data_IF_129100101269
#
_entry.id   IF_129100101269
#
_cell.length_a   1.000
_cell.length_b   1.000
_cell.length_c   1.000
_cell.angle_alpha   90.00
_cell.angle_beta   90.00
_cell.angle_gamma   90.00
#
_symmetry.space_group_name_H-M   'P 1'
#
loop_
_entity.id
_entity.type
_entity.pdbx_description
1 polymer ?
#
# COMPACT_ATOMS: atom_id res chain seq x y z
N UNK A 1 -9.05 36.46 36.15
CA UNK A 1 -7.45 34.66 36.25
C UNK A 1 -8.24 34.17 35.26
N UNK A 2 -7.34 33.98 34.10
CA UNK A 2 -6.93 33.26 32.87
C UNK A 2 -6.60 31.69 33.30
N UNK A 3 -6.82 30.69 32.42
CA UNK A 3 -6.00 29.58 32.53
C UNK A 3 -6.70 28.59 30.86
N UNK A 4 -6.58 29.07 30.10
CA UNK A 4 -5.51 28.84 29.22
C UNK A 4 -5.51 27.17 29.19
N UNK A 5 -6.43 26.66 28.32
CA UNK A 5 -6.41 25.14 27.72
C UNK A 5 -5.95 25.39 26.65
N UNK A 6 -4.46 25.76 26.40
CA UNK A 6 -3.07 25.45 25.77
C UNK A 6 -2.78 24.30 25.33
N UNK A 7 -3.01 23.29 23.76
CA UNK A 7 -2.25 22.54 23.82
C UNK A 7 -3.28 21.67 23.15
N UNK A 8 -4.29 22.20 22.02
CA UNK A 8 -4.75 21.79 20.85
C UNK A 8 -4.23 22.68 19.56
N UNK A 9 -2.56 22.42 19.61
CA UNK A 9 -1.86 22.86 17.95
C UNK A 9 -0.56 22.38 18.06
N UNK A 10 -1.50 20.71 17.25
CA UNK A 10 -0.08 20.10 16.71
C UNK A 10 -0.68 19.05 15.79
N UNK A 11 -1.18 19.91 14.61
CA UNK A 11 -0.83 19.31 12.81
C UNK A 11 -1.32 18.48 12.64
N UNK A 12 -2.44 17.77 12.11
CA UNK A 12 -2.88 17.30 11.16
C UNK A 12 -2.26 17.96 10.06
N UNK A 13 -1.41 16.99 9.16
CA UNK A 13 -0.89 17.78 7.96
C UNK A 13 -1.96 17.35 6.97
N UNK A 14 -2.45 19.19 6.63
CA UNK A 14 -3.28 19.46 5.59
C UNK A 14 -3.02 18.57 4.22
N UNK A 15 -4.12 18.07 3.87
CA UNK A 15 -3.94 17.25 2.80
C UNK A 15 -3.00 18.58 1.53
N UNK A 16 -2.06 18.46 0.84
CA UNK A 16 -1.68 19.04 -0.06
C UNK A 16 -1.94 19.45 -0.91
N UNK A 17 -2.18 20.78 -0.98
CA UNK A 17 -2.83 21.50 -2.27
C UNK A 17 -1.77 21.45 -3.23
N UNK A 18 -1.99 20.70 -4.01
CA UNK A 18 -1.20 20.63 -5.11
C UNK A 18 -1.71 19.99 -6.25
N UNK A 19 -2.70 20.58 -7.64
CA UNK A 19 -2.81 20.15 -8.44
C UNK A 19 -2.98 18.44 -9.16
N UNK A 20 -4.68 18.01 -8.95
CA UNK A 20 -5.26 16.66 -9.56
C UNK A 20 -4.82 16.72 -11.12
N UNK A 21 -3.66 17.53 -11.80
CA UNK A 21 -3.69 17.26 -13.38
C UNK A 21 -2.48 16.34 -13.68
N UNK A 22 -1.70 15.74 -12.77
CA UNK A 22 -0.18 15.43 -12.91
C UNK A 22 -0.34 13.82 -13.48
N UNK A 23 -1.13 13.04 -12.44
CA UNK A 23 -1.00 11.91 -12.20
C UNK A 23 -1.02 10.79 -13.65
N UNK A 24 -1.70 11.33 -14.59
CA UNK A 24 -2.20 10.23 -15.64
C UNK A 24 -0.74 9.80 -16.56
N UNK A 25 -0.30 11.03 -16.07
CA UNK A 25 1.03 10.53 -17.32
C UNK A 25 2.36 9.54 -16.59
N UNK A 26 2.36 9.09 -15.51
CA UNK A 26 3.42 7.63 -14.73
C UNK A 26 2.82 6.61 -15.53
N UNK A 27 1.57 6.39 -15.85
CA UNK A 27 1.17 4.94 -16.19
C UNK A 27 1.73 4.93 -17.83
N UNK A 28 1.48 6.10 -18.47
CA UNK A 28 1.89 5.90 -19.71
C UNK A 28 3.99 5.56 -19.64
N UNK A 29 4.62 5.76 -18.65
CA UNK A 29 6.03 5.14 -18.75
C UNK A 29 6.02 3.66 -18.27
N UNK A 30 5.10 3.54 -17.55
CA UNK A 30 4.91 1.66 -16.97
C UNK A 30 4.72 0.78 -18.46
N UNK A 31 3.61 1.17 -19.63
CA UNK A 31 3.74 0.47 -20.60
C UNK A 31 4.78 0.03 -21.84
N UNK A 32 5.78 0.13 -21.40
CA UNK A 32 6.76 -0.76 -22.22
C UNK A 32 6.92 -2.62 -22.38
N UNK A 33 7.13 -2.92 -23.25
CA UNK A 33 7.69 -4.41 -23.49
C UNK A 33 7.89 -5.38 -22.20
N UNK A 34 8.71 -4.77 -21.57
CA UNK A 34 9.29 -5.36 -20.58
C UNK A 34 8.73 -5.24 -19.41
N UNK A 35 7.51 -4.26 -19.54
CA UNK A 35 6.85 -4.47 -18.23
C UNK A 35 5.10 -5.33 -18.50
N UNK A 36 5.08 -5.45 -19.80
CA UNK A 36 3.94 -5.86 -20.12
C UNK A 36 4.48 -7.89 -19.97
N UNK A 37 5.66 -8.15 -20.42
CA UNK A 37 5.80 -9.47 -20.15
C UNK A 37 6.24 -9.79 -18.89
N UNK A 38 6.37 -8.83 -17.72
CA UNK A 38 6.84 -9.14 -16.18
C UNK A 38 4.93 -9.39 -15.79
N UNK A 39 3.99 -8.55 -16.05
CA UNK A 39 2.57 -8.81 -15.58
C UNK A 39 2.14 -10.00 -16.45
N UNK A 40 2.33 -10.44 -17.95
CA UNK A 40 2.56 -11.60 -18.09
C UNK A 40 2.79 -12.64 -16.79
N UNK A 41 4.17 -13.06 -16.59
CA UNK A 41 4.46 -14.09 -15.64
C UNK A 41 3.67 -13.71 -14.83
N UNK A 42 3.62 -12.63 -14.39
CA UNK A 42 2.83 -12.86 -13.03
C UNK A 42 1.50 -13.56 -13.07
N UNK A 43 0.68 -13.26 -14.05
CA UNK A 43 -0.54 -13.87 -14.29
C UNK A 43 -1.08 -15.09 -15.16
N UNK A 44 0.68 -16.19 -15.37
CA UNK A 44 0.65 -17.39 -15.65
C UNK A 44 1.34 -18.20 -14.29
N UNK A 45 0.85 -17.69 -12.79
CA UNK A 45 1.68 -18.29 -12.21
C UNK A 45 -0.05 -19.09 -11.78
N UNK A 46 0.46 -20.41 -10.63
CA UNK A 46 -1.09 -21.62 -10.52
C UNK A 46 -1.31 -21.51 -9.35
N UNK A 47 -0.26 -21.53 -8.21
CA UNK A 47 0.19 -21.61 -7.04
C UNK A 47 0.90 -20.89 -6.38
N UNK A 48 1.14 -21.31 -5.01
CA UNK A 48 1.88 -20.71 -3.53
C UNK A 48 2.83 -20.46 -4.02
N UNK A 49 3.47 -21.56 -4.34
CA UNK A 49 4.74 -22.12 -4.13
C UNK A 49 5.39 -21.71 -5.62
N UNK A 50 4.79 -21.87 -7.00
CA UNK A 50 5.65 -21.07 -8.19
C UNK A 50 5.73 -19.53 -8.09
N UNK A 51 4.75 -19.17 -6.88
CA UNK A 51 4.82 -17.50 -7.02
C UNK A 51 6.00 -17.05 -5.95
N UNK A 52 6.31 -17.89 -5.09
CA UNK A 52 7.12 -17.94 -3.83
C UNK A 52 8.67 -18.57 -4.79
N UNK A 53 8.68 -19.07 -5.31
CA UNK A 53 10.29 -19.42 -6.21
C UNK A 53 10.32 -18.03 -6.88
N UNK A 54 9.07 -17.63 -8.03
CA UNK A 54 9.28 -16.76 -8.84
C UNK A 54 9.75 -15.46 -8.26
N UNK A 55 9.30 -15.16 -7.19
CA UNK A 55 9.78 -13.77 -6.39
C UNK A 55 10.90 -13.95 -5.76
N UNK A 56 11.70 -15.12 -5.04
CA UNK A 56 12.81 -15.01 -4.89
C UNK A 56 14.21 -15.03 -5.75
N UNK A 57 13.57 -15.52 -6.93
CA UNK A 57 14.57 -15.26 -7.81
C UNK A 57 14.03 -13.46 -8.73
N UNK A 58 13.02 -13.11 -8.46
CA UNK A 58 13.23 -11.70 -9.27
C UNK A 58 13.30 -11.10 -8.34
N UNK A 59 13.52 -10.81 -7.06
CA UNK A 59 13.63 -9.79 -5.69
C UNK A 59 13.95 -10.06 -4.29
N UNK A 60 15.15 -9.17 -3.92
CA UNK A 60 15.81 -9.55 -2.51
C UNK A 60 14.86 -10.06 -1.37
N UNK A 61 15.45 -10.62 -0.31
CA UNK A 61 14.61 -10.42 0.61
C UNK A 61 14.10 -9.60 1.50
N UNK A 62 14.63 -8.21 1.17
CA UNK A 62 14.45 -6.79 1.32
C UNK A 62 13.14 -6.56 0.82
N UNK A 63 13.15 -6.72 -0.70
CA UNK A 63 12.14 -5.94 -1.38
C UNK A 63 10.60 -6.78 -1.30
N UNK A 64 10.94 -7.89 -1.03
CA UNK A 64 9.56 -8.98 -0.43
C UNK A 64 9.29 -8.55 1.11
N UNK A 65 9.90 -8.29 2.03
CA UNK A 65 9.45 -8.03 2.86
C UNK A 65 9.01 -6.17 3.13
N UNK A 66 9.27 -5.25 2.42
CA UNK A 66 9.51 -4.18 2.08
C UNK A 66 7.64 -4.17 1.40
N UNK A 67 7.15 -5.11 0.27
CA UNK A 67 6.27 -5.08 -0.83
C UNK A 67 4.99 -5.49 0.62
N UNK A 68 5.51 -6.82 1.12
CA UNK A 68 4.87 -7.77 2.31
C UNK A 68 4.58 -6.50 3.71
N UNK A 69 4.98 -5.99 3.94
CA UNK A 69 5.01 -4.64 5.08
C UNK A 69 3.80 -3.78 4.17
N UNK A 70 4.17 -3.28 2.91
CA UNK A 70 3.18 -2.17 2.13
C UNK A 70 1.19 -2.57 2.16
N UNK A 71 1.58 -3.78 2.11
CA UNK A 71 0.22 -4.41 1.85
C UNK A 71 -0.58 -4.40 3.67
N UNK A 72 0.27 -5.18 4.33
CA UNK A 72 -0.24 -4.73 5.51
C UNK A 72 -0.46 -3.69 5.58
N UNK A 73 0.39 -2.39 5.97
CA UNK A 73 -0.49 -1.06 6.14
C UNK A 73 -1.46 -0.86 5.83
N UNK A 74 -1.77 -1.10 4.10
CA UNK A 74 -2.78 -0.67 3.69
C UNK A 74 -4.09 -1.62 4.21
N UNK A 75 -4.42 -2.75 4.60
CA UNK A 75 -5.32 -3.36 4.63
C UNK A 75 -5.24 -3.08 6.52
N UNK A 76 -4.26 -3.03 7.26
CA UNK A 76 -4.41 -1.88 8.44
C UNK A 76 -5.05 -0.47 8.40
N UNK A 77 -5.01 0.26 7.51
CA UNK A 77 -5.33 1.92 7.03
C UNK A 77 -6.83 1.07 6.38
N UNK A 78 -7.34 0.25 5.62
CA UNK A 78 -8.44 0.05 5.59
C UNK A 78 -9.52 -0.16 6.33
N UNK A 79 -8.98 -0.71 7.31
CA UNK A 79 -9.37 -0.89 8.95
C UNK A 79 -10.07 0.27 9.75
N UNK A 80 -9.38 1.13 9.07
CA UNK A 80 -9.52 2.52 9.99
C UNK A 80 -9.16 2.63 11.22
N UNK A 81 -7.34 1.88 11.36
CA UNK A 81 -6.52 1.99 12.14
C UNK A 81 -5.68 3.18 12.52
N UNK A 82 -4.72 3.36 13.57
CA UNK A 82 -4.70 4.98 13.47
C UNK A 82 -3.19 4.73 13.33
N UNK A 83 -2.53 5.81 12.79
CA UNK A 83 -0.98 5.64 12.54
C UNK A 83 -0.03 5.52 13.07
N UNK A 84 -0.24 5.51 14.75
CA UNK A 84 0.50 5.15 15.52
C UNK A 84 0.77 3.73 15.48
N UNK A 85 -0.93 2.95 15.96
CA UNK A 85 -0.51 1.69 15.82
C UNK A 85 -0.15 0.70 14.90
N UNK A 86 -0.93 1.31 13.50
CA UNK A 86 -0.02 0.85 12.17
C UNK A 86 1.74 0.62 12.33
N UNK A 87 2.10 1.98 12.81
CA UNK A 87 3.56 1.88 13.36
C UNK A 87 4.18 1.15 14.40
N UNK A 88 3.91 0.34 15.02
CA UNK A 88 3.73 -0.44 15.95
C UNK A 88 3.27 -1.30 15.39
N UNK A 89 2.82 -2.33 15.02
CA UNK A 89 2.47 -3.00 14.32
C UNK A 89 3.45 -3.41 13.71
N UNK A 90 3.75 -2.78 12.21
CA UNK A 90 4.52 -3.14 11.06
C UNK A 90 5.53 -2.79 11.39
N UNK A 91 6.10 -1.88 11.88
CA UNK A 91 7.63 -1.33 12.01
C UNK A 91 7.58 -0.43 10.55
N UNK A 92 6.70 -0.12 10.49
CA UNK A 92 6.91 1.15 8.97
C UNK A 92 6.96 2.37 9.45
N UNK A 93 7.83 2.94 8.67
CA UNK A 93 7.64 4.68 9.37
C UNK A 93 6.54 5.53 9.04
N UNK A 94 6.48 6.54 9.90
CA UNK A 94 5.48 7.30 9.05
C UNK A 94 5.54 8.01 8.10
N UNK A 95 6.71 8.52 7.29
CA UNK A 95 6.26 8.12 5.93
C UNK A 95 6.06 7.38 4.96
N UNK A 96 6.39 6.04 5.24
CA UNK A 96 5.81 5.15 4.36
C UNK A 96 4.72 4.85 4.57
N UNK A 97 3.81 4.85 5.70
CA UNK A 97 2.74 5.03 6.19
C UNK A 97 1.71 5.77 5.49
N UNK A 98 2.18 7.46 5.14
CA UNK A 98 1.71 8.20 4.22
C UNK A 98 1.65 8.06 2.69
N UNK A 99 2.54 6.79 2.27
CA UNK A 99 3.00 6.91 0.66
C UNK A 99 1.91 6.02 0.29
N UNK A 100 2.05 5.03 1.16
CA UNK A 100 0.49 3.87 1.71
C UNK A 100 -0.85 4.22 1.14
N UNK A 101 -1.07 5.54 2.19
CA UNK A 101 -1.94 5.87 2.95
C UNK A 101 -2.77 6.53 1.19
N UNK A 102 -1.86 7.38 0.53
CA UNK A 102 -2.46 7.88 -0.46
C UNK A 102 -2.49 7.34 -1.55
N UNK A 103 -1.52 6.21 -1.81
CA UNK A 103 -1.94 5.24 -3.04
C UNK A 103 -3.31 4.88 -2.88
N UNK A 104 -3.49 4.41 -1.26
CA UNK A 104 -4.75 3.42 -0.87
C UNK A 104 -6.06 4.32 -1.34
N UNK A 105 -5.77 5.77 -1.03
CA UNK A 105 -7.31 6.35 -1.38
C UNK A 105 -7.27 7.25 -2.60
N UNK A 106 -6.13 7.58 -3.36
CA UNK A 106 -5.89 8.05 -4.35
C UNK A 106 -5.17 7.58 -5.90
N UNK A 107 -4.73 6.49 -5.42
CA UNK A 107 -4.39 5.54 -6.92
C UNK A 107 -5.29 4.96 -7.24
N UNK A 108 -4.99 4.04 -8.23
CA UNK A 108 -5.37 2.95 -9.22
C UNK A 108 -6.55 2.28 -8.38
N UNK A 109 -6.54 2.34 -7.41
CA UNK A 109 -7.34 1.10 -6.77
C UNK A 109 -7.51 -0.31 -6.25
N UNK A 110 -5.86 -0.42 -6.83
CA UNK A 110 -5.21 -2.26 -6.84
C UNK A 110 -5.40 -2.67 -5.45
N UNK A 111 -4.86 -1.53 -4.30
CA UNK A 111 -4.92 -2.49 -2.49
C UNK A 111 -6.22 -2.44 -2.17
N UNK A 112 -7.61 -1.88 -3.14
CA UNK A 112 -8.78 -2.35 -2.63
C UNK A 112 -9.68 -3.58 -3.02
N UNK A 113 -9.10 -3.63 -4.47
CA UNK A 113 -9.29 -4.48 -5.44
C UNK A 113 -8.79 -6.06 -4.73
N UNK A 114 -7.47 -5.97 -3.62
CA UNK A 114 -6.74 -7.11 -3.45
C UNK A 114 -7.39 -7.30 -2.51
N UNK A 115 -7.41 -6.79 -1.51
CA UNK A 115 -7.71 -6.34 0.30
C UNK A 115 -9.28 -6.92 0.15
N UNK A 116 -10.18 -6.70 -0.79
CA UNK A 116 -11.77 -7.32 -0.89
C UNK A 116 -11.38 -8.91 -1.41
N UNK A 117 -10.82 -9.54 -2.27
CA UNK A 117 -10.52 -10.57 -3.01
C UNK A 117 -9.68 -11.82 -1.91
N UNK A 118 -8.73 -11.48 -1.08
CA UNK A 118 -8.58 -11.88 0.10
C UNK A 118 -9.65 -12.20 1.28
N UNK A 119 -10.81 -11.37 1.28
CA UNK A 119 -11.71 -11.14 2.74
C UNK A 119 -12.49 -12.15 1.99
N UNK A 120 -12.85 -12.42 0.82
CA UNK A 120 -13.91 -12.81 0.09
C UNK A 120 -13.01 -14.89 0.01
N UNK A 121 -12.01 -14.68 0.30
CA UNK A 121 -10.99 -16.40 -0.03
C UNK A 121 -10.92 -16.70 1.54
N UNK A 122 -10.68 -15.71 2.22
CA UNK A 122 -11.01 -16.17 4.30
C UNK A 122 -12.27 -16.03 4.73
N UNK A 123 -13.49 -16.24 3.90
CA UNK A 123 -14.72 -16.25 4.37
C UNK A 123 -15.25 -17.25 3.29
N UNK A 124 -14.58 -18.31 2.27
CA UNK A 124 -14.89 -19.27 1.78
C UNK A 124 -14.58 -20.31 2.47
N UNK A 125 -13.34 -20.45 3.19
CA UNK A 125 -12.46 -21.48 3.79
C UNK A 125 -12.89 -21.54 5.13
N UNK A 126 -13.80 -20.52 5.85
CA UNK A 126 -14.55 -20.67 7.38
C UNK A 126 -16.10 -21.28 7.10
#
# INVERSE_FOLDING_TARGET
MQDNNKLNSINSPEAPDTDGGENYHHLLRLFDKSTEALIQAFLSLDNKEECLRFLTDLCTVKEIKDMSMRLEVAGLLHKGMFYSDIASKTGASTATISRVSRALNYGEGGYISVIKKLKEVNNADS
#
